data_IF_166899595773
#
_entry.id   IF_166899595773
#
_cell.length_a   1.000
_cell.length_b   1.000
_cell.length_c   1.000
_cell.angle_alpha   90.00
_cell.angle_beta   90.00
_cell.angle_gamma   90.00
#
_symmetry.space_group_name_H-M   'P 1'
#
loop_
_entity.id
_entity.type
_entity.pdbx_description
1 polymer ?
#
# COMPACT_ATOMS: atom_id res chain seq x y z
N UNK A 1 -0.19 28.41 -34.62
CA UNK A 1 -0.41 27.21 -33.24
C UNK A 1 -1.71 25.66 -33.92
N UNK A 2 -0.97 25.05 -33.72
CA UNK A 2 -2.61 24.41 -33.85
C UNK A 2 -2.41 23.78 -32.61
N UNK A 3 -3.94 23.85 -32.08
CA UNK A 3 -4.80 23.07 -30.63
C UNK A 3 -5.05 21.89 -31.37
N UNK A 4 -4.53 20.64 -30.36
CA UNK A 4 -4.75 19.24 -30.80
C UNK A 4 -6.24 18.73 -30.14
N UNK A 5 -6.55 19.64 -28.42
CA UNK A 5 -7.97 18.99 -28.32
C UNK A 5 -8.01 20.52 -26.63
N UNK A 6 -8.87 20.62 -26.09
CA UNK A 6 -9.19 21.35 -25.08
C UNK A 6 -9.54 20.10 -23.85
N UNK A 7 -8.05 20.16 -23.17
CA UNK A 7 -8.64 19.55 -21.54
C UNK A 7 -9.72 20.62 -20.73
N UNK A 8 -10.61 20.15 -20.22
CA UNK A 8 -11.59 21.60 -19.40
C UNK A 8 -10.91 21.55 -18.35
N UNK A 9 -10.96 20.71 -17.66
CA UNK A 9 -10.71 20.85 -16.16
C UNK A 9 -9.49 19.73 -15.42
N UNK A 10 -8.32 20.34 -14.97
CA UNK A 10 -7.44 19.30 -14.61
C UNK A 10 -7.80 19.18 -13.31
N UNK A 11 -8.03 17.66 -12.63
CA UNK A 11 -8.39 17.12 -11.22
C UNK A 11 -9.27 18.11 -10.18
N UNK A 12 -10.28 17.73 -11.51
CA UNK A 12 -12.29 18.07 -10.60
C UNK A 12 -12.18 17.99 -9.20
N UNK A 13 -12.31 18.88 -8.61
CA UNK A 13 -13.18 18.87 -7.03
C UNK A 13 -14.30 19.43 -6.57
N UNK A 14 -15.33 18.40 -6.59
CA UNK A 14 -16.83 19.25 -6.79
C UNK A 14 -17.44 18.65 -4.88
N UNK A 15 -18.41 19.29 -5.59
CA UNK A 15 -19.87 19.60 -4.12
C UNK A 15 -20.78 17.99 -4.05
N UNK A 16 -20.61 17.35 -5.73
CA UNK A 16 -20.88 16.33 -5.82
C UNK A 16 -20.36 15.79 -7.16
N UNK A 17 -20.75 14.44 -7.68
CA UNK A 17 -20.46 13.98 -8.85
C UNK A 17 -21.15 14.77 -9.86
N UNK A 18 -22.99 14.95 -9.41
CA UNK A 18 -23.59 15.47 -10.46
C UNK A 18 -22.97 17.41 -10.69
N UNK A 19 -22.39 17.81 -9.64
CA UNK A 19 -22.38 19.05 -10.00
C UNK A 19 -20.89 19.10 -11.48
N UNK A 20 -19.94 18.45 -11.56
CA UNK A 20 -18.71 18.52 -11.74
C UNK A 20 -19.50 17.70 -13.72
N UNK A 21 -20.39 16.96 -13.42
CA UNK A 21 -21.05 16.33 -14.88
C UNK A 21 -21.78 17.34 -15.47
N UNK A 22 -22.44 18.35 -14.74
CA UNK A 22 -23.81 19.08 -15.59
C UNK A 22 -22.54 20.21 -15.49
N UNK A 23 -21.28 20.84 -15.12
CA UNK A 23 -20.40 21.87 -15.32
C UNK A 23 -20.14 21.00 -16.82
N UNK A 24 -19.45 20.28 -16.86
CA UNK A 24 -18.34 19.36 -17.98
C UNK A 24 -19.28 19.54 -18.98
N UNK A 25 -20.73 18.83 -19.03
CA UNK A 25 -21.71 18.99 -19.95
C UNK A 25 -22.04 20.14 -20.87
N UNK A 26 -21.59 21.40 -19.71
CA UNK A 26 -22.15 23.15 -20.37
C UNK A 26 -21.16 23.96 -20.96
N UNK A 27 -19.98 23.07 -20.22
CA UNK A 27 -18.47 23.53 -21.22
C UNK A 27 -18.57 23.07 -22.61
N UNK A 28 -18.74 21.72 -22.58
CA UNK A 28 -19.01 21.04 -24.08
C UNK A 28 -19.96 21.52 -25.38
N UNK A 29 -20.95 21.89 -24.63
CA UNK A 29 -21.90 22.82 -25.02
C UNK A 29 -21.80 23.81 -25.79
N UNK A 30 -21.18 25.02 -24.84
CA UNK A 30 -20.31 25.95 -24.78
C UNK A 30 -19.54 25.81 -26.03
N UNK A 31 -18.85 25.23 -25.74
CA UNK A 31 -17.17 25.10 -26.99
C UNK A 31 -18.37 24.65 -28.14
N UNK A 32 -18.99 23.79 -28.33
CA UNK A 32 -19.91 23.39 -29.55
C UNK A 32 -20.56 24.35 -30.31
N UNK A 33 -21.10 25.41 -29.58
CA UNK A 33 -21.43 26.28 -29.96
C UNK A 33 -20.53 27.21 -31.34
N UNK A 34 -18.92 27.09 -31.14
CA UNK A 34 -17.99 27.90 -31.32
C UNK A 34 -17.30 26.94 -32.20
N UNK A 35 -16.98 26.13 -31.45
CA UNK A 35 -15.98 24.81 -32.21
C UNK A 35 -16.55 23.80 -32.76
N UNK A 36 -17.25 23.50 -33.73
CA UNK A 36 -18.24 21.92 -33.47
C UNK A 36 -17.51 20.40 -33.45
N UNK A 37 -16.28 20.61 -33.77
CA UNK A 37 -15.38 19.52 -34.20
C UNK A 37 -14.41 19.73 -33.62
N UNK A 38 -13.65 20.22 -33.02
CA UNK A 38 -12.38 19.86 -31.66
C UNK A 38 -12.01 18.99 -30.80
N UNK A 39 -11.20 18.23 -30.85
CA UNK A 39 -11.38 17.01 -29.47
C UNK A 39 -11.22 17.94 -28.13
N UNK A 40 -12.36 17.49 -27.40
CA UNK A 40 -12.25 17.83 -25.85
C UNK A 40 -12.60 16.65 -24.93
N UNK A 41 -11.35 16.93 -24.37
CA UNK A 41 -10.92 15.89 -23.20
C UNK A 41 -11.80 16.03 -21.67
N UNK A 42 -12.29 15.02 -21.29
CA UNK A 42 -12.79 15.06 -19.69
C UNK A 42 -12.34 14.57 -19.00
N UNK A 43 -11.89 14.96 -17.74
CA UNK A 43 -11.24 13.82 -16.56
C UNK A 43 -12.57 13.14 -15.83
N UNK A 44 -12.36 12.33 -15.33
CA UNK A 44 -12.80 11.68 -13.93
C UNK A 44 -12.65 12.63 -12.91
N UNK A 45 -13.86 12.86 -12.29
CA UNK A 45 -13.29 13.78 -11.18
C UNK A 45 -12.76 13.00 -9.99
N UNK A 46 -11.86 13.62 -9.48
CA UNK A 46 -10.82 13.50 -8.84
C UNK A 46 -10.99 13.25 -6.93
N UNK A 47 -12.47 14.58 -6.15
CA UNK A 47 -12.70 14.22 -5.24
C UNK A 47 -14.37 14.98 -4.97
N UNK A 48 -14.70 14.86 -4.11
CA UNK A 48 -15.97 15.17 -3.39
C UNK A 48 -15.85 15.88 -1.95
N UNK A 49 -16.11 17.25 -2.02
CA UNK A 49 -15.65 17.86 -0.76
C UNK A 49 -14.22 17.43 0.29
N UNK A 50 -13.05 16.99 -0.89
CA UNK A 50 -12.04 16.51 0.05
C UNK A 50 -11.82 14.83 0.61
N UNK A 51 -12.96 14.51 -0.25
CA UNK A 51 -12.61 12.88 -0.19
C UNK A 51 -12.47 12.54 -1.45
N UNK A 52 -11.32 11.77 -2.16
CA UNK A 52 -10.47 11.34 -2.59
C UNK A 52 -11.25 10.04 -2.94
N UNK A 53 -12.08 9.21 -2.52
CA UNK A 53 -12.19 7.78 -2.54
C UNK A 53 -12.74 8.01 -4.05
N UNK A 54 -13.01 6.92 -4.48
CA UNK A 54 -13.49 6.51 -6.01
C UNK A 54 -14.54 5.72 -5.87
N UNK A 55 -15.52 5.56 -6.42
CA UNK A 55 -16.82 5.46 -6.29
C UNK A 55 -17.11 4.30 -7.16
N UNK A 56 -18.40 4.37 -8.51
CA UNK A 56 -18.84 3.31 -9.04
C UNK A 56 -17.82 4.13 -10.58
N UNK A 57 -17.57 3.29 -11.57
CA UNK A 57 -17.04 3.81 -12.88
C UNK A 57 -15.84 4.39 -12.79
N UNK A 58 -15.10 3.86 -11.86
CA UNK A 58 -14.13 5.20 -11.32
C UNK A 58 -14.21 7.11 -11.87
N UNK A 59 -15.35 7.07 -10.94
CA UNK A 59 -15.61 8.52 -10.99
C UNK A 59 -16.04 8.77 -12.64
N UNK A 60 -16.16 8.58 -13.59
CA UNK A 60 -16.42 9.07 -14.75
C UNK A 60 -17.57 8.77 -15.11
N UNK A 61 -18.15 9.28 -16.04
CA UNK A 61 -19.29 9.88 -16.84
C UNK A 61 -19.05 10.02 -18.16
N UNK A 62 -20.53 9.46 -19.07
CA UNK A 62 -20.44 9.41 -20.51
C UNK A 62 -20.99 10.76 -21.43
N UNK A 63 -20.23 11.54 -21.64
CA UNK A 63 -20.98 12.58 -22.42
C UNK A 63 -21.29 11.82 -24.05
N UNK A 64 -22.35 12.29 -24.77
CA UNK A 64 -22.99 12.01 -26.02
C UNK A 64 -21.84 12.92 -26.65
N UNK A 65 -21.17 12.99 -27.20
CA UNK A 65 -20.72 14.23 -28.37
C UNK A 65 -19.74 13.19 -29.43
N UNK A 66 -19.61 13.58 -30.67
CA UNK A 66 -18.57 12.70 -31.56
C UNK A 66 -17.11 12.82 -31.26
N UNK A 67 -16.37 13.50 -30.22
CA UNK A 67 -15.04 13.95 -30.58
C UNK A 67 -14.84 14.11 -29.13
N UNK A 68 -15.13 13.26 -27.91
CA UNK A 68 -14.58 13.31 -26.51
C UNK A 68 -13.23 12.09 -26.25
N UNK A 69 -12.58 12.32 -25.93
CA UNK A 69 -11.77 11.57 -25.20
C UNK A 69 -11.50 11.76 -24.00
N UNK A 70 -11.38 10.70 -22.92
CA UNK A 70 -11.62 10.99 -21.60
C UNK A 70 -10.41 10.43 -20.66
N UNK A 71 -9.80 10.98 -19.54
CA UNK A 71 -8.74 11.09 -18.95
C UNK A 71 -8.83 10.87 -17.63
N UNK A 72 -7.10 10.36 -16.85
CA UNK A 72 -7.03 10.03 -15.42
C UNK A 72 -5.55 10.34 -15.52
N UNK A 73 -5.33 10.81 -14.34
CA UNK A 73 -3.83 10.20 -13.27
C UNK A 73 -3.67 8.88 -12.80
N UNK A 74 -2.09 9.17 -12.83
CA UNK A 74 -2.10 7.63 -12.40
C UNK A 74 -0.90 7.99 -11.65
N UNK A 75 -0.25 7.73 -10.45
CA UNK A 75 0.27 7.86 -9.44
C UNK A 75 0.25 6.64 -8.35
N UNK A 76 0.31 5.17 -8.75
CA UNK A 76 0.51 4.31 -7.79
C UNK A 76 1.74 3.86 -7.73
N UNK A 77 2.20 3.13 -6.62
CA UNK A 77 1.78 3.56 -5.35
C UNK A 77 1.90 4.83 -4.88
N UNK A 78 0.63 5.53 -4.33
CA UNK A 78 0.84 6.83 -3.94
C UNK A 78 2.46 7.16 -2.93
N UNK A 79 2.38 6.55 -1.97
CA UNK A 79 3.59 6.49 -0.95
C UNK A 79 5.26 6.30 -1.63
N UNK A 80 4.87 5.93 -2.98
CA UNK A 80 6.49 5.63 -3.41
C UNK A 80 6.68 6.86 -4.21
N UNK A 81 5.15 6.93 -5.27
CA UNK A 81 5.52 8.46 -6.49
C UNK A 81 5.59 9.40 -5.87
N UNK A 82 5.32 9.63 -4.62
CA UNK A 82 5.68 11.06 -3.43
C UNK A 82 6.42 10.74 -2.43
N UNK A 83 6.58 10.03 -2.43
CA UNK A 83 7.88 9.62 -1.02
C UNK A 83 8.80 10.88 -0.66
N UNK A 84 8.84 11.15 0.38
CA UNK A 84 9.70 12.60 1.01
C UNK A 84 8.83 13.72 0.64
N UNK A 85 7.63 13.80 0.10
CA UNK A 85 7.31 15.18 -0.55
C UNK A 85 6.90 15.89 1.05
N UNK A 86 7.12 17.18 1.09
CA UNK A 86 6.80 17.99 2.52
C UNK A 86 5.52 18.49 2.77
N UNK A 87 4.61 18.18 1.50
CA UNK A 87 3.04 18.05 1.94
C UNK A 87 2.55 17.35 1.81
N UNK A 88 2.60 16.10 1.58
CA UNK A 88 1.96 14.70 2.11
C UNK A 88 1.97 14.02 2.80
N UNK A 89 2.94 14.45 3.87
CA UNK A 89 3.81 13.76 4.94
C UNK A 89 4.11 12.47 4.57
N UNK A 90 4.41 12.22 3.71
CA UNK A 90 4.28 10.20 3.00
C UNK A 90 6.20 9.80 4.05
N UNK A 91 6.32 8.79 4.78
CA UNK A 91 7.64 8.35 4.87
C UNK A 91 8.16 7.98 4.07
N UNK A 92 9.61 7.53 4.40
CA UNK A 92 10.80 7.75 3.86
C UNK A 92 11.05 6.26 3.16
N UNK A 93 11.65 6.40 2.01
CA UNK A 93 12.49 5.23 1.06
C UNK A 93 12.56 3.93 1.14
N UNK A 94 11.38 3.17 0.53
CA UNK A 94 11.25 2.10 -0.05
C UNK A 94 11.74 1.96 -1.61
N UNK A 95 12.58 1.40 -2.50
CA UNK A 95 13.00 1.82 -3.66
C UNK A 95 11.67 1.05 -4.72
N UNK A 96 11.94 0.98 -5.76
CA UNK A 96 10.95 0.17 -7.24
C UNK A 96 11.88 -0.78 -8.08
N UNK A 97 11.29 -1.44 -8.49
CA UNK A 97 10.46 -2.36 -7.71
C UNK A 97 10.99 -2.88 -6.38
N UNK A 98 10.42 -3.33 -5.88
CA UNK A 98 10.39 -3.69 -3.83
C UNK A 98 9.90 -4.87 -3.76
N UNK A 99 10.13 -6.16 -4.22
CA UNK A 99 9.35 -7.85 -3.83
C UNK A 99 9.43 -7.73 -2.10
N UNK A 100 9.92 -6.83 -1.14
CA UNK A 100 9.75 -7.36 -0.04
C UNK A 100 8.30 -6.56 0.44
N UNK A 101 8.11 -5.43 0.08
CA UNK A 101 7.41 -4.43 0.33
C UNK A 101 5.79 -5.07 -0.33
N UNK A 102 4.95 -5.48 0.58
CA UNK A 102 3.40 -5.83 0.08
C UNK A 102 2.26 -4.83 -0.18
N UNK A 103 1.49 -4.94 -0.76
CA UNK A 103 0.31 -3.94 -1.03
C UNK A 103 -0.51 -4.81 -0.77
N UNK A 104 -1.12 -4.49 0.81
CA UNK A 104 -2.10 -5.09 1.36
C UNK A 104 -3.48 -4.41 1.00
N UNK A 105 -4.10 -4.97 0.56
CA UNK A 105 -5.32 -4.63 0.37
C UNK A 105 -6.48 -3.96 1.30
N UNK A 106 -7.08 -2.51 1.47
CA UNK A 106 -7.38 -1.58 2.63
C UNK A 106 -8.65 -2.67 3.29
N UNK A 107 -9.19 -3.19 2.48
CA UNK A 107 -10.41 -3.80 3.05
C UNK A 107 -9.25 -5.48 3.87
N UNK A 108 -8.60 -5.37 4.51
CA UNK A 108 -7.90 -6.73 4.73
C UNK A 108 -8.54 -7.06 6.38
N UNK A 109 -8.76 -8.20 6.87
CA UNK A 109 -9.71 -8.07 7.94
C UNK A 109 -8.61 -9.37 8.43
N UNK A 110 -8.85 -9.79 9.66
CA UNK A 110 -8.57 -10.40 10.77
C UNK A 110 -9.03 -11.66 10.39
N UNK A 111 -8.88 -13.14 10.84
CA UNK A 111 -10.08 -14.10 9.56
C UNK A 111 -9.42 -15.21 10.97
N UNK A 112 -8.33 -15.84 11.06
CA UNK A 112 -7.61 -16.75 11.94
C UNK A 112 -6.48 -16.33 12.30
N UNK A 113 -6.50 -17.44 13.37
CA UNK A 113 -4.86 -17.35 14.09
C UNK A 113 -4.02 -18.96 14.45
N UNK A 114 -3.38 -18.52 15.32
CA UNK A 114 -2.47 -19.90 16.30
C UNK A 114 -2.90 -19.93 16.99
N UNK A 115 -3.68 -21.23 17.90
CA UNK A 115 -4.40 -20.79 19.32
C UNK A 115 -3.74 -21.92 20.22
N UNK A 116 -2.25 -22.77 19.44
CA UNK A 116 -1.93 -23.98 20.02
C UNK A 116 -0.42 -23.68 20.81
N UNK A 117 -0.24 -22.20 20.38
CA UNK A 117 1.54 -22.03 20.63
C UNK A 117 1.81 -22.42 22.19
N UNK A 118 2.82 -22.89 22.87
CA UNK A 118 3.52 -22.70 23.91
C UNK A 118 2.85 -21.22 24.75
N UNK A 119 2.65 -21.70 26.07
CA UNK A 119 2.06 -20.37 26.95
C UNK A 119 3.18 -19.94 28.33
N UNK A 120 3.16 -18.77 28.77
CA UNK A 120 3.52 -18.61 29.54
C UNK A 120 3.34 -19.65 30.95
N UNK A 121 3.90 -19.58 31.86
CA UNK A 121 3.77 -20.57 33.29
C UNK A 121 3.19 -18.89 34.42
N UNK A 122 2.55 -19.85 35.22
CA UNK A 122 1.87 -18.59 35.90
C UNK A 122 2.69 -18.26 37.18
N UNK A 123 2.60 -16.98 38.09
CA UNK A 123 3.50 -16.59 39.04
C UNK A 123 4.77 -15.60 37.59
N UNK A 124 6.07 -15.65 38.40
CA UNK A 124 7.30 -14.85 37.40
C UNK A 124 7.76 -16.06 36.94
N UNK A 125 8.22 -15.73 35.79
CA UNK A 125 9.59 -16.45 35.05
C UNK A 125 10.53 -15.48 34.42
N UNK A 126 11.55 -15.90 34.28
CA UNK A 126 12.52 -15.43 33.28
C UNK A 126 12.64 -15.67 31.35
N UNK A 127 13.53 -15.13 31.19
CA UNK A 127 13.59 -14.77 29.74
C UNK A 127 13.75 -16.66 29.16
N UNK A 128 12.96 -17.28 28.35
CA UNK A 128 12.82 -18.54 27.82
C UNK A 128 12.42 -18.46 26.65
N UNK A 129 13.23 -19.00 25.46
CA UNK A 129 13.14 -19.21 23.93
C UNK A 129 11.56 -21.01 24.37
N UNK A 130 10.15 -19.88 23.59
CA UNK A 130 9.06 -20.97 22.85
C UNK A 130 8.97 -21.28 21.72
N UNK A 131 9.03 -22.31 21.55
CA UNK A 131 9.07 -22.75 19.71
C UNK A 131 7.37 -22.83 19.66
N UNK A 132 7.47 -22.33 18.45
CA UNK A 132 5.56 -22.09 17.95
C UNK A 132 5.37 -23.40 17.66
N UNK A 133 4.15 -23.98 17.48
CA UNK A 133 3.18 -25.30 16.66
C UNK A 133 3.39 -24.77 15.09
N UNK A 134 3.50 -25.54 14.16
CA UNK A 134 3.06 -25.10 12.96
C UNK A 134 1.36 -25.51 12.56
N UNK A 135 1.47 -24.27 11.72
CA UNK A 135 -0.21 -23.98 11.74
C UNK A 135 -0.28 -24.56 9.73
N UNK A 136 -0.86 -25.16 9.17
CA UNK A 136 -0.95 -25.44 8.00
C UNK A 136 -1.88 -24.29 7.17
N UNK A 137 -1.71 -23.32 6.78
CA UNK A 137 -2.16 -22.52 5.92
C UNK A 137 -3.46 -23.17 4.91
N UNK A 138 -4.34 -23.81 4.89
CA UNK A 138 -5.01 -24.94 3.79
C UNK A 138 -6.60 -23.60 3.25
N UNK A 139 -6.61 -22.80 3.46
CA UNK A 139 -7.66 -21.63 3.01
C UNK A 139 -7.18 -20.72 2.21
N UNK A 140 -7.10 -21.24 0.78
CA UNK A 140 -6.77 -20.34 -0.02
C UNK A 140 -6.95 -18.60 -0.29
N UNK A 141 -8.21 -18.43 0.90
CA UNK A 141 -8.63 -16.83 0.96
C UNK A 141 -7.27 -16.44 1.78
N UNK A 142 -6.61 -16.71 2.30
CA UNK A 142 -5.49 -16.48 3.63
C UNK A 142 -4.77 -15.48 2.70
N UNK A 143 -4.23 -14.08 2.82
CA UNK A 143 -3.62 -13.24 2.05
C UNK A 143 -2.27 -13.48 2.60
N UNK A 144 -2.06 -12.41 4.37
CA UNK A 144 -1.02 -12.30 5.23
C UNK A 144 -1.42 -12.95 6.35
N UNK A 145 0.01 -13.58 6.70
CA UNK A 145 -0.13 -13.36 8.24
C UNK A 145 1.09 -12.56 9.07
N UNK A 146 0.68 -12.12 10.24
CA UNK A 146 1.60 -11.21 10.78
C UNK A 146 1.77 -12.00 12.70
N UNK A 147 2.78 -11.45 13.27
CA UNK A 147 3.14 -11.73 14.58
C UNK A 147 2.05 -11.15 15.21
N UNK A 148 1.52 -11.57 16.51
CA UNK A 148 0.75 -11.39 17.67
C UNK A 148 0.78 -11.71 19.20
N UNK A 149 0.91 -10.56 19.83
CA UNK A 149 1.71 -11.21 21.25
C UNK A 149 0.06 -11.10 22.03
N UNK A 150 -0.11 -12.16 22.33
CA UNK A 150 -1.22 -12.51 23.43
C UNK A 150 -1.07 -12.55 24.29
N UNK A 151 -2.02 -11.60 25.44
CA UNK A 151 -1.98 -11.39 27.27
C UNK A 151 -3.09 -11.65 27.45
N UNK A 152 -4.54 -12.66 27.60
CA UNK A 152 -5.71 -12.80 28.00
C UNK A 152 -5.26 -13.42 29.10
N UNK A 153 -6.46 -12.65 29.84
CA UNK A 153 -6.77 -12.58 31.27
C UNK A 153 -5.68 -12.83 32.23
N UNK A 154 -4.85 -11.17 31.94
CA UNK A 154 -3.53 -11.29 33.30
C UNK A 154 -3.28 -10.41 33.40
N UNK A 155 -3.74 -10.12 34.77
CA UNK A 155 -3.65 -8.78 35.45
C UNK A 155 -2.03 -8.68 35.86
N UNK A 156 -1.32 -9.17 35.78
CA UNK A 156 0.35 -9.49 35.63
C UNK A 156 0.77 -8.78 34.36
N UNK A 157 2.15 -9.13 33.77
CA UNK A 157 2.79 -8.55 32.79
C UNK A 157 3.59 -9.90 31.72
N UNK A 158 2.78 -10.03 30.43
CA UNK A 158 4.07 -10.66 30.26
C UNK A 158 4.79 -9.75 29.31
N UNK A 159 5.75 -10.06 28.97
CA UNK A 159 7.09 -9.69 27.86
C UNK A 159 7.38 -10.26 26.66
N UNK A 160 7.26 -9.66 25.54
CA UNK A 160 7.89 -10.49 24.36
C UNK A 160 9.08 -9.66 23.80
N UNK A 161 9.94 -10.33 23.07
CA UNK A 161 11.21 -9.96 22.96
C UNK A 161 11.58 -10.34 21.32
N UNK A 162 12.47 -10.65 20.97
CA UNK A 162 12.74 -11.10 19.42
C UNK A 162 12.12 -12.25 19.33
N UNK A 163 11.61 -12.41 17.68
CA UNK A 163 10.73 -13.56 17.56
C UNK A 163 11.25 -13.51 15.58
N UNK A 164 10.69 -15.21 15.35
CA UNK A 164 10.74 -15.46 13.96
C UNK A 164 9.44 -16.45 13.46
N UNK A 165 9.24 -16.06 12.59
CA UNK A 165 8.04 -16.98 11.48
C UNK A 165 8.91 -17.53 10.52
N UNK A 166 8.89 -18.72 10.77
CA UNK A 166 8.96 -19.75 9.91
C UNK A 166 8.18 -20.24 9.08
N UNK A 167 8.75 -20.73 7.85
CA UNK A 167 7.81 -21.08 6.37
C UNK A 167 8.19 -22.58 6.23
N UNK A 168 7.49 -23.30 6.26
CA UNK A 168 7.29 -24.68 5.49
C UNK A 168 6.63 -25.30 4.31
N UNK A 169 6.99 -25.58 3.08
CA UNK A 169 6.62 -26.40 1.89
C UNK A 169 5.20 -27.31 2.49
N UNK A 170 4.70 -27.53 1.36
CA UNK A 170 3.61 -28.73 1.54
C UNK A 170 3.79 -30.04 2.18
N UNK A 171 5.62 -30.42 2.52
CA UNK A 171 5.70 -31.71 2.74
C UNK A 171 6.00 -31.62 4.07
N UNK A 172 6.52 -30.41 4.64
CA UNK A 172 6.87 -29.74 5.94
C UNK A 172 8.48 -29.57 5.47
N UNK A 173 9.26 -29.38 4.83
CA UNK A 173 10.71 -29.02 4.60
C UNK A 173 10.25 -27.29 4.95
N UNK A 174 11.58 -27.03 5.83
CA UNK A 174 12.12 -26.04 6.36
C UNK A 174 12.18 -24.86 4.86
N UNK A 175 11.52 -23.90 4.38
CA UNK A 175 11.96 -22.79 3.27
C UNK A 175 12.67 -21.47 3.96
N UNK A 176 12.55 -21.11 4.99
CA UNK A 176 13.14 -19.83 5.05
C UNK A 176 12.13 -19.18 6.49
N UNK A 177 13.16 -18.26 6.76
CA UNK A 177 12.30 -17.00 8.10
C UNK A 177 11.64 -16.03 6.69
N UNK A 178 10.00 -16.16 7.01
CA UNK A 178 9.49 -15.14 6.33
C UNK A 178 9.21 -13.34 7.12
N UNK A 179 9.27 -14.11 8.14
CA UNK A 179 9.63 -12.81 9.03
C UNK A 179 10.79 -13.18 10.06
N UNK A 180 10.98 -11.56 10.53
CA UNK A 180 11.78 -11.23 12.38
C UNK A 180 12.05 -10.30 12.33
N UNK A 181 11.76 -10.45 14.04
CA UNK A 181 11.20 -8.62 14.80
C UNK A 181 12.35 -8.73 15.61
N UNK A 182 13.05 -8.01 15.58
CA UNK A 182 14.15 -7.46 16.79
C UNK A 182 13.25 -5.87 17.55
N UNK A 183 12.95 -6.46 18.54
CA UNK A 183 11.56 -4.98 18.75
C UNK A 183 12.62 -3.38 19.42
N UNK A 184 12.34 -2.70 19.15
CA UNK A 184 12.95 -1.74 18.79
C UNK A 184 12.07 -0.58 19.22
N UNK A 185 11.01 -0.26 18.98
CA UNK A 185 9.90 0.33 19.35
C UNK A 185 8.40 -0.15 18.73
N UNK A 186 7.66 0.79 19.05
CA UNK A 186 6.03 0.04 19.22
C UNK A 186 5.58 1.02 17.88
N UNK A 187 6.24 1.26 16.77
CA UNK A 187 5.83 1.64 15.42
C UNK A 187 5.45 -0.24 14.82
N UNK A 188 4.29 0.05 13.93
CA UNK A 188 3.82 -1.11 13.41
C UNK A 188 3.34 -2.02 14.46
N UNK A 189 3.04 -1.61 15.66
CA UNK A 189 2.14 -2.10 16.55
C UNK A 189 1.03 -1.82 16.76
N UNK A 190 -0.73 -2.89 17.19
CA UNK A 190 -1.43 -2.03 17.10
C UNK A 190 -1.72 -3.06 18.42
N UNK A 191 -2.27 -2.09 19.85
CA UNK A 191 -3.01 -3.06 20.75
C UNK A 191 -4.16 -2.81 20.76
N UNK A 192 -4.83 -4.02 20.82
CA UNK A 192 -6.67 -4.41 20.92
C UNK A 192 -6.46 -5.36 22.26
N UNK A 193 -7.90 -5.23 22.75
CA UNK A 193 -8.57 -5.56 24.17
C UNK A 193 -9.86 -6.02 24.10
N UNK A 194 -10.28 -6.88 24.25
CA UNK A 194 -11.96 -7.19 24.02
C UNK A 194 -13.01 -6.26 24.65
N UNK A 195 -12.64 -5.99 26.14
CA UNK A 195 -12.91 -5.05 27.05
C UNK A 195 -12.19 -3.91 27.50
N UNK A 196 -11.58 -3.50 26.21
CA UNK A 196 -10.39 -2.26 26.36
C UNK A 196 -9.68 -2.39 27.75
N UNK A 197 -9.46 -3.45 28.19
CA UNK A 197 -7.99 -3.23 29.94
C UNK A 197 -6.92 -3.19 29.17
N UNK A 198 -6.15 -3.54 29.88
CA UNK A 198 -5.09 -3.30 29.56
C UNK A 198 -3.78 -2.32 28.71
N UNK A 199 -2.68 -2.48 28.60
CA UNK A 199 -1.87 -1.44 27.99
C UNK A 199 -0.43 -2.44 27.30
N UNK A 200 0.26 -1.67 26.01
CA UNK A 200 1.34 -2.28 25.57
C UNK A 200 2.16 -0.71 26.13
N UNK A 201 3.35 -1.16 26.08
CA UNK A 201 4.61 -0.74 27.14
C UNK A 201 5.77 -1.01 26.55
N UNK A 202 7.04 -0.28 25.94
CA UNK A 202 8.00 -0.61 25.76
C UNK A 202 8.71 -0.98 27.37
N UNK A 203 9.72 -2.21 27.37
CA UNK A 203 10.28 -2.57 28.46
C UNK A 203 11.77 -3.01 27.80
N UNK A 204 12.97 -3.16 29.17
CA UNK A 204 13.87 -3.69 29.36
C UNK A 204 13.55 -5.15 28.24
N UNK A 205 14.24 -5.56 27.06
CA UNK A 205 14.42 -7.33 26.52
C UNK A 205 15.37 -7.34 27.36
N UNK A 206 15.89 -8.67 26.58
CA UNK A 206 17.07 -9.86 26.77
C UNK A 206 18.22 -8.98 26.40
N UNK A 207 19.26 -9.36 27.21
CA UNK A 207 20.72 -8.75 26.93
C UNK A 207 20.42 -7.33 26.31
N UNK A 208 20.13 -6.40 27.32
CA UNK A 208 19.84 -5.01 27.15
C UNK A 208 19.39 -4.13 25.81
N UNK A 209 18.52 -5.54 25.17
CA UNK A 209 17.41 -5.05 24.02
C UNK A 209 16.44 -4.71 24.48
N UNK A 210 14.94 -4.16 23.58
CA UNK A 210 13.75 -4.13 23.81
C UNK A 210 12.97 -5.07 23.61
N UNK A 211 12.00 -4.86 24.50
CA UNK A 211 10.51 -5.96 24.34
C UNK A 211 9.48 -5.11 24.47
N UNK A 212 8.22 -5.84 24.11
CA UNK A 212 7.15 -5.18 23.99
C UNK A 212 6.37 -5.66 25.31
N UNK A 213 5.54 -5.09 26.64
CA UNK A 213 5.24 -5.61 28.12
C UNK A 213 3.58 -5.47 27.37
N UNK A 214 3.06 -6.22 27.52
CA UNK A 214 1.32 -6.39 27.71
C UNK A 214 1.30 -6.86 28.98
N UNK A 215 0.33 -5.99 29.64
CA UNK A 215 0.26 -5.65 31.11
C UNK A 215 -1.31 -5.49 31.75
N UNK A 216 -2.10 -5.49 32.83
CA UNK A 216 -3.36 -5.49 33.31
C UNK A 216 -4.20 -5.81 32.69
N UNK A 217 -4.21 -6.61 32.20
CA UNK A 217 -5.44 -7.31 30.76
C UNK A 217 -6.73 -8.32 31.94
N UNK A 218 -7.48 -8.49 31.67
CA UNK A 218 -8.81 -8.76 32.19
C UNK A 218 -9.80 -9.62 31.35
N UNK A 219 -9.69 -9.38 29.81
CA UNK A 219 -9.96 -10.35 28.78
C UNK A 219 -9.03 -10.63 27.70
N UNK A 220 -9.37 -11.27 26.49
CA UNK A 220 -8.59 -11.27 25.19
C UNK A 220 -7.94 -10.18 24.87
N UNK A 221 -6.44 -10.14 24.85
CA UNK A 221 -5.95 -8.85 24.07
C UNK A 221 -4.93 -8.90 23.30
N UNK A 222 -4.15 -8.16 22.88
CA UNK A 222 -2.76 -9.14 22.21
C UNK A 222 -2.93 -7.73 21.22
N UNK A 223 -1.08 -7.36 21.40
CA UNK A 223 -0.34 -6.60 20.33
C UNK A 223 -0.40 -7.40 18.38
N UNK A 224 -0.71 -6.56 17.77
CA UNK A 224 -0.68 -6.96 16.15
C UNK A 224 0.84 -6.39 15.69
N UNK A 225 1.26 -7.07 14.83
CA UNK A 225 2.63 -5.90 14.13
C UNK A 225 2.34 -6.25 12.91
N UNK A 226 1.51 -5.35 12.48
CA UNK A 226 0.92 -4.95 11.28
C UNK A 226 2.16 -4.30 10.29
N UNK A 227 3.48 -3.82 11.25
CA UNK A 227 3.95 -3.60 9.69
C UNK A 227 5.06 -5.30 9.23
N UNK A 228 4.81 -6.32 10.25
CA UNK A 228 5.54 -7.78 9.80
C UNK A 228 4.80 -8.19 9.60
N UNK A 229 4.00 -7.92 8.45
CA UNK A 229 3.10 -9.04 7.49
C UNK A 229 4.02 -9.31 6.44
N UNK A 230 3.87 -11.03 6.44
CA UNK A 230 4.47 -11.62 5.50
C UNK A 230 2.77 -12.13 4.72
N UNK A 231 3.80 -12.81 2.91
CA UNK A 231 2.56 -13.11 2.21
C UNK A 231 2.04 -14.61 2.86
N UNK A 232 0.68 -15.13 2.66
CA UNK A 232 0.43 -16.42 2.66
C UNK A 232 0.55 -17.10 1.87
N UNK A 233 1.15 -18.19 1.59
CA UNK A 233 1.26 -19.46 0.30
C UNK A 233 -0.13 -20.50 0.78
N UNK A 234 -1.24 -20.77 -0.34
CA UNK A 234 -1.96 -22.10 0.36
C UNK A 234 -1.05 -23.10 0.15
N UNK A 235 -1.17 -24.15 1.37
CA UNK A 235 -1.11 -25.26 1.31
C UNK A 235 0.56 -25.43 2.43
N UNK A 236 1.30 -24.08 2.67
CA UNK A 236 2.14 -23.72 2.88
C UNK A 236 2.45 -24.16 4.92
N UNK A 237 3.21 -24.58 5.46
CA UNK A 237 2.83 -24.21 7.03
C UNK A 237 3.66 -23.43 7.59
N UNK A 238 3.18 -22.33 8.84
CA UNK A 238 3.87 -21.36 9.61
C UNK A 238 3.90 -21.90 11.05
N UNK A 239 4.86 -20.99 11.74
CA UNK A 239 5.13 -21.47 12.64
C UNK A 239 6.01 -20.00 13.40
N UNK A 240 5.86 -19.36 14.63
CA UNK A 240 6.58 -18.14 15.46
C UNK A 240 7.02 -19.21 16.54
N UNK A 241 8.32 -18.46 16.63
CA UNK A 241 8.74 -18.92 17.50
C UNK A 241 9.61 -17.54 18.37
N UNK A 242 10.27 -17.73 19.48
CA UNK A 242 10.93 -16.10 20.37
C UNK A 242 10.89 -16.10 21.61
N UNK A 243 11.47 -15.16 22.01
CA UNK A 243 11.82 -14.79 23.67
C UNK A 243 10.20 -14.68 24.47
N UNK A 244 9.74 -14.97 25.52
CA UNK A 244 8.80 -14.53 26.38
C UNK A 244 9.61 -14.52 28.04
N UNK A 245 9.04 -13.71 29.05
CA UNK A 245 8.95 -13.86 30.11
C UNK A 245 7.75 -12.92 30.58
N UNK A 246 7.50 -13.81 31.88
CA UNK A 246 6.55 -13.33 33.02
C UNK A 246 6.80 -12.61 34.19
N UNK A 247 6.03 -11.81 34.91
CA UNK A 247 5.83 -11.32 36.36
C UNK A 247 4.13 -11.16 36.34
N UNK A 248 4.02 -11.56 37.52
CA UNK A 248 2.81 -12.18 38.51
C UNK A 248 1.71 -12.42 37.35
N UNK A 249 1.99 -13.39 36.33
CA UNK A 249 0.98 -14.26 35.29
C UNK A 249 0.26 -14.58 36.13
N UNK A 250 -0.94 -14.31 35.79
CA UNK A 250 -2.46 -14.92 36.60
C UNK A 250 -2.67 -16.34 36.25
N UNK A 251 -3.19 -17.10 36.88
CA UNK A 251 -3.31 -18.74 37.22
C UNK A 251 -3.84 -19.14 36.02
N UNK A 252 -4.59 -18.74 35.08
CA UNK A 252 -5.27 -18.91 33.95
C UNK A 252 -5.34 -17.98 32.75
N UNK A 253 -4.12 -17.53 33.07
CA UNK A 253 -3.61 -16.28 31.71
C UNK A 253 -3.26 -17.25 30.54
N UNK A 254 -3.53 -16.84 29.39
CA UNK A 254 -2.73 -17.07 28.39
C UNK A 254 -2.25 -15.89 27.60
N UNK A 255 -0.72 -16.03 27.97
CA UNK A 255 0.21 -15.24 27.18
C UNK A 255 1.18 -16.09 26.16
N UNK A 256 1.46 -15.58 24.73
CA UNK A 256 1.43 -16.55 23.84
C UNK A 256 2.29 -15.92 22.91
N UNK A 257 3.41 -16.23 21.98
CA UNK A 257 3.07 -15.70 20.63
C UNK A 257 2.39 -16.75 19.84
N UNK A 258 1.21 -15.48 18.64
CA UNK A 258 0.48 -16.39 17.82
C UNK A 258 0.66 -15.66 16.50
N UNK A 259 0.63 -16.63 15.22
CA UNK A 259 0.48 -15.73 14.05
C UNK A 259 -1.58 -15.35 13.89
N UNK A 260 -1.35 -14.01 13.58
CA UNK A 260 -2.74 -13.48 13.12
C UNK A 260 -2.83 -13.78 11.73
N UNK A 261 -3.65 -14.69 10.72
CA UNK A 261 -4.19 -14.33 9.21
C UNK A 261 -4.83 -13.53 8.93
N UNK A 262 -5.01 -12.84 7.47
CA UNK A 262 -6.38 -12.30 7.30
C UNK A 262 -6.61 -12.29 6.13
N UNK A 263 -7.78 -11.82 5.33
CA UNK A 263 -8.29 -12.28 4.01
C UNK A 263 -8.04 -10.99 4.07
N UNK A 264 -8.98 -10.92 2.52
CA UNK A 264 -10.12 -9.26 2.32
C UNK A 264 -11.68 -9.89 1.59
N UNK A 265 -12.54 -9.34 2.61
CA UNK A 265 -13.68 -9.52 1.91
C UNK A 265 -14.07 -9.44 0.75
N UNK A 266 -13.85 -8.68 0.12
CA UNK A 266 -14.16 -8.47 -1.36
C UNK A 266 -13.36 -9.44 -2.28
N UNK A 267 -12.83 -9.80 -1.65
CA UNK A 267 -11.42 -10.58 -2.72
C UNK A 267 -10.48 -10.30 -3.67
N UNK A 268 -9.93 -9.28 -2.83
CA UNK A 268 -8.99 -7.99 -3.24
C UNK A 268 -7.62 -9.08 -3.30
N UNK A 269 -6.83 -9.09 -4.32
CA UNK A 269 -5.62 -9.42 -4.11
C UNK A 269 -4.66 -9.06 -3.34
N UNK A 270 -3.12 -9.58 -2.77
CA UNK A 270 -2.24 -8.97 -2.29
C UNK A 270 -1.57 -9.33 -3.56
N UNK A 271 -0.47 -7.67 -3.05
CA UNK A 271 0.24 -7.94 -4.31
C UNK A 271 1.65 -7.14 -4.05
N UNK A 272 2.95 -7.49 -4.64
CA UNK A 272 4.07 -6.34 -4.28
C UNK A 272 4.21 -5.57 -4.89
N UNK A 273 5.29 -4.58 -4.57
CA UNK A 273 5.47 -2.90 -5.21
C UNK A 273 6.00 -3.55 -6.47
N UNK A 274 5.64 -4.17 -7.37
CA UNK A 274 6.01 -4.57 -8.79
C UNK A 274 5.09 -3.75 -9.89
N UNK A 275 5.71 -4.46 -11.10
CA UNK A 275 5.02 -3.82 -12.08
C UNK A 275 3.65 -4.44 -12.12
N UNK A 276 3.73 -5.64 -11.64
CA UNK A 276 1.86 -6.47 -11.64
C UNK A 276 1.29 -5.97 -11.00
N UNK A 277 1.38 -4.86 -9.99
CA UNK A 277 0.43 -3.65 -9.34
C UNK A 277 0.11 -2.75 -9.53
N UNK A 278 1.00 -2.15 -10.52
CA UNK A 278 1.10 -0.96 -11.29
C UNK A 278 0.06 -1.27 -12.78
N UNK A 279 -0.02 -2.94 -13.62
CA UNK A 279 -0.62 -3.72 -14.19
C UNK A 279 -2.03 -3.63 -13.47
N UNK A 280 -2.15 -3.88 -12.18
CA UNK A 280 -3.79 -4.20 -11.65
C UNK A 280 -4.32 -3.12 -11.67
N UNK A 281 -3.52 -1.42 -10.99
CA UNK A 281 -4.43 -0.35 -10.80
C UNK A 281 -4.37 0.25 -12.60
N UNK A 282 -3.67 -0.01 -13.38
CA UNK A 282 -4.22 0.60 -14.86
C UNK A 282 -5.42 0.04 -15.38
N UNK A 283 -5.55 -1.68 -15.45
CA UNK A 283 -6.07 -1.69 -15.50
C UNK A 283 -7.55 -1.80 -15.17
N UNK A 284 -8.29 -1.08 -14.34
CA UNK A 284 -9.32 -0.79 -14.03
C UNK A 284 -9.85 0.39 -15.16
N UNK A 285 -8.74 1.46 -15.43
CA UNK A 285 -9.17 2.23 -16.31
C UNK A 285 -9.68 1.62 -17.58
N UNK A 286 -8.29 0.91 -18.21
CA UNK A 286 -8.59 -0.13 -19.40
C UNK A 286 -10.06 -0.68 -19.77
N UNK A 287 -10.29 -1.29 -18.48
CA UNK A 287 -11.74 -1.98 -18.73
C UNK A 287 -12.77 -0.42 -18.94
N UNK A 288 -12.60 0.62 -18.17
CA UNK A 288 -13.77 1.16 -18.28
C UNK A 288 -13.64 1.60 -20.06
N UNK A 289 -12.40 1.97 -20.31
CA UNK A 289 -12.16 2.69 -21.99
C UNK A 289 -13.15 1.32 -23.02
N UNK A 290 -12.58 0.08 -22.19
CA UNK A 290 -13.57 -1.45 -23.33
C UNK A 290 -15.20 -1.52 -22.84
N UNK A 291 -15.24 -1.50 -21.89
CA UNK A 291 -16.39 -1.97 -21.10
C UNK A 291 -17.38 -0.44 -22.24
N UNK A 292 -17.18 0.91 -22.22
CA UNK A 292 -17.74 1.74 -22.89
C UNK A 292 -17.15 1.82 -24.15
N UNK A 293 -16.52 1.29 -24.74
CA UNK A 293 -15.81 1.27 -25.84
C UNK A 293 -15.63 3.13 -26.44
N UNK A 294 -14.77 3.95 -25.61
CA UNK A 294 -13.92 5.51 -25.66
C UNK A 294 -12.86 5.58 -25.78
N UNK A 295 -12.37 6.98 -26.43
CA UNK A 295 -10.88 7.14 -26.02
C UNK A 295 -10.66 7.38 -24.82
N UNK A 296 -9.83 6.66 -24.77
CA UNK A 296 -8.97 7.16 -22.91
C UNK A 296 -7.55 7.74 -23.45
N UNK A 297 -7.01 8.56 -22.28
CA UNK A 297 -5.68 9.34 -22.04
C UNK A 297 -5.31 9.39 -21.05
N UNK A 298 -3.93 9.01 -20.58
CA UNK A 298 -3.23 9.30 -19.46
C UNK A 298 -2.60 10.44 -19.18
N UNK A 299 -3.11 11.50 -18.63
CA UNK A 299 -3.09 13.05 -18.55
C UNK A 299 -1.97 13.02 -17.80
N UNK A 300 -1.64 12.61 -16.83
CA UNK A 300 -0.49 12.78 -16.03
C UNK A 300 0.01 11.57 -15.12
N UNK A 301 1.37 11.54 -15.38
CA UNK A 301 2.06 10.39 -14.44
C UNK A 301 3.67 10.62 -14.59
N UNK A 302 4.29 10.38 -13.05
CA UNK A 302 5.30 10.81 -12.93
C UNK A 302 5.89 10.99 -11.59
N UNK A 303 6.96 11.06 -10.88
CA UNK A 303 7.87 10.81 -10.18
C UNK A 303 7.67 12.17 -9.08
N UNK A 304 7.50 11.96 -7.93
CA UNK A 304 8.79 13.17 -7.02
C UNK A 304 10.25 12.80 -7.60
N UNK A 305 11.11 13.85 -7.39
CA UNK A 305 12.29 13.70 -7.79
C UNK A 305 13.00 13.09 -6.97
N UNK A 306 13.01 12.78 -5.76
CA UNK A 306 13.62 11.80 -4.68
C UNK A 306 13.85 10.65 -5.62
N UNK A 307 12.93 9.89 -6.14
CA UNK A 307 12.77 8.73 -6.87
C UNK A 307 13.38 8.60 -7.42
N UNK A 308 14.38 9.19 -8.34
CA UNK A 308 15.57 9.26 -9.17
C UNK A 308 17.30 8.91 -8.55
N UNK A 309 16.85 9.45 -7.44
CA UNK A 309 18.38 9.72 -6.35
C UNK A 309 18.97 7.63 -6.37
N UNK A 310 19.99 7.29 -6.21
CA UNK A 310 20.63 6.14 -6.72
C UNK A 310 20.11 5.06 -5.31
N UNK A 311 19.70 3.92 -6.10
CA UNK A 311 19.02 2.63 -5.59
C UNK A 311 17.18 3.03 -5.30
N UNK A 312 16.62 4.10 -5.48
CA UNK A 312 15.39 4.18 -5.39
C UNK A 312 14.65 3.93 -6.41
N UNK A 313 14.91 3.56 -7.54
CA UNK A 313 14.85 3.13 -8.80
C UNK A 313 13.38 3.94 -9.92
N UNK A 314 13.73 5.13 -9.90
CA UNK A 314 12.33 5.78 -10.22
C UNK A 314 12.68 5.53 -12.03
N UNK A 315 13.77 5.43 -12.34
CA UNK A 315 13.72 4.71 -13.58
C UNK A 315 13.19 3.83 -13.99
N UNK A 316 13.23 2.26 -13.08
CA UNK A 316 12.59 1.30 -13.19
C UNK A 316 10.96 1.55 -13.49
N UNK A 317 10.49 2.57 -12.42
CA UNK A 317 9.50 2.45 -12.34
C UNK A 317 8.38 3.06 -13.85
N UNK A 318 9.27 4.02 -14.18
CA UNK A 318 8.91 4.83 -15.37
C UNK A 318 8.91 4.15 -17.02
N UNK A 319 9.95 2.98 -16.72
CA UNK A 319 10.08 2.12 -18.15
C UNK A 319 9.17 0.97 -18.14
N UNK A 320 9.00 0.51 -16.53
CA UNK A 320 7.92 -0.59 -16.54
C UNK A 320 6.07 0.46 -16.77
N UNK A 321 6.08 1.47 -16.08
CA UNK A 321 4.92 2.41 -16.91
C UNK A 321 4.45 2.45 -18.43
N UNK A 322 5.72 3.03 -18.99
CA UNK A 322 5.66 2.99 -20.53
C UNK A 322 5.37 1.77 -21.16
N UNK A 323 5.96 0.69 -20.92
CA UNK A 323 5.83 -0.77 -21.36
C UNK A 323 4.58 -0.87 -21.04
N UNK A 324 3.81 -0.64 -20.09
CA UNK A 324 2.67 -0.95 -19.90
C UNK A 324 2.00 -0.23 -20.67
N UNK A 325 2.03 1.24 -21.14
CA UNK A 325 1.25 1.92 -21.57
C UNK A 325 1.50 1.76 -23.43
N UNK A 326 2.41 1.40 -23.81
CA UNK A 326 2.60 0.85 -25.29
C UNK A 326 1.59 -0.62 -25.44
N UNK A 327 1.89 -1.38 -24.54
CA UNK A 327 0.69 -2.75 -24.06
C UNK A 327 -0.72 -2.39 -24.18
N UNK A 328 -0.95 -1.59 -23.86
CA UNK A 328 -2.44 -1.12 -24.07
C UNK A 328 -2.95 -0.14 -24.74
N UNK A 329 -1.74 0.49 -25.93
CA UNK A 329 -1.92 1.46 -27.08
C UNK A 329 -2.68 2.43 -26.31
N UNK A 330 -2.07 2.69 -24.90
CA UNK A 330 -2.55 4.15 -24.21
C UNK A 330 -1.30 5.34 -24.53
N UNK A 331 -2.35 6.48 -25.03
CA UNK A 331 -1.49 7.98 -25.46
C UNK A 331 -1.39 8.30 -23.78
N UNK A 332 -0.11 9.47 -23.44
CA UNK A 332 -0.15 9.49 -21.98
C UNK A 332 0.56 11.26 -22.25
N UNK A 333 1.03 11.70 -21.39
CA UNK A 333 1.80 12.60 -21.11
C UNK A 333 2.84 12.63 -19.87
N UNK A 334 4.07 12.70 -19.71
CA UNK A 334 4.52 12.21 -18.07
C UNK A 334 4.28 13.88 -17.80
N UNK A 335 4.15 13.93 -16.38
CA UNK A 335 4.65 15.38 -15.19
C UNK A 335 5.68 15.10 -14.95
N UNK A 336 6.84 15.98 -15.07
CA UNK A 336 6.55 17.30 -15.86
C UNK A 336 7.79 17.57 -16.95
N UNK A 337 7.28 18.77 -17.78
CA UNK A 337 8.53 18.79 -18.50
C UNK A 337 9.50 19.99 -17.64
N UNK A 338 9.06 20.62 -16.84
CA UNK A 338 10.17 21.78 -16.11
C UNK A 338 9.61 21.92 -14.73
N UNK A 339 9.66 21.97 -13.96
CA UNK A 339 9.46 21.91 -12.54
C UNK A 339 10.32 21.43 -11.17
N UNK A 340 10.66 21.95 -10.29
CA UNK A 340 11.38 21.32 -9.40
C UNK A 340 10.97 19.62 -8.53
N UNK A 341 9.77 19.64 -8.42
CA UNK A 341 9.14 18.54 -7.89
C UNK A 341 9.28 17.15 -8.71
N UNK A 342 8.55 17.42 -9.66
CA UNK A 342 8.63 15.83 -10.90
C UNK A 342 8.92 16.56 -12.37
N UNK A 343 9.98 17.38 -12.82
CA UNK A 343 10.24 17.72 -13.40
C UNK A 343 11.39 16.85 -14.12
N UNK A 344 11.69 16.80 -15.93
CA UNK A 344 12.54 16.00 -16.23
C UNK A 344 13.90 17.49 -16.00
N UNK A 345 13.53 18.52 -16.22
CA UNK A 345 14.11 19.54 -16.02
C UNK A 345 13.84 20.53 -14.57
N UNK A 346 14.96 20.66 -13.31
CA UNK A 346 14.58 21.03 -12.39
C UNK A 346 14.44 22.00 -11.61
N UNK A 347 14.87 22.85 -11.82
CA UNK A 347 15.61 24.73 -12.43
C UNK A 347 13.48 25.26 -12.41
N UNK A 348 12.80 25.12 -11.45
CA UNK A 348 11.66 25.91 -11.69
C UNK A 348 12.06 27.43 -11.51
N UNK A 349 13.08 28.46 -11.61
CA UNK A 349 13.20 29.75 -11.48
C UNK A 349 14.32 29.85 -12.40
N UNK A 350 14.78 29.38 -13.44
CA UNK A 350 15.37 29.79 -14.75
C UNK A 350 14.93 28.87 -16.09
N UNK A 351 15.24 28.93 -17.24
CA UNK A 351 14.81 28.43 -18.56
C UNK A 351 15.88 26.72 -18.37
N UNK A 352 14.91 25.87 -18.79
CA UNK A 352 15.60 24.37 -18.63
C UNK A 352 16.78 24.32 -19.22
N UNK A 353 17.61 23.53 -17.98
CA UNK A 353 19.31 23.52 -18.92
C UNK A 353 19.55 21.75 -18.50
N UNK A 354 20.60 21.78 -19.20
CA UNK A 354 21.42 19.79 -19.35
C UNK A 354 21.69 19.80 -17.52
N UNK A 355 22.38 20.65 -16.99
CA UNK A 355 23.21 20.86 -15.91
C UNK A 355 21.63 20.48 -14.88
N UNK A 356 20.87 20.65 -14.81
CA UNK A 356 19.92 20.82 -13.76
C UNK A 356 18.49 19.37 -14.52
N UNK A 357 18.96 18.71 -15.56
CA UNK A 357 18.20 17.85 -15.85
C UNK A 357 18.26 15.99 -15.39
N UNK A 358 17.01 15.42 -15.17
CA UNK A 358 17.36 14.29 -15.30
C UNK A 358 17.52 13.68 -16.50
N UNK A 359 19.02 13.68 -16.62
CA UNK A 359 19.27 12.87 -17.78
C UNK A 359 19.56 11.27 -17.95
N UNK A 360 18.57 10.55 -17.15
CA UNK A 360 18.01 9.22 -17.35
C UNK A 360 16.69 9.45 -17.76
N UNK A 361 16.03 9.74 -17.15
CA UNK A 361 14.31 10.15 -18.24
C UNK A 361 14.70 10.84 -19.46
N UNK A 362 15.56 11.87 -19.86
CA UNK A 362 15.94 12.02 -21.09
C UNK A 362 16.62 11.15 -21.92
N UNK A 363 17.28 10.38 -21.81
CA UNK A 363 17.31 8.89 -22.36
C UNK A 363 16.42 7.85 -22.58
N UNK A 364 15.59 7.71 -21.97
CA UNK A 364 14.51 7.06 -21.10
C UNK A 364 13.57 7.00 -22.70
N UNK A 365 13.02 8.07 -22.55
CA UNK A 365 12.31 8.96 -23.81
C UNK A 365 13.08 8.64 -25.22
N UNK A 366 14.18 9.32 -25.26
CA UNK A 366 15.05 9.43 -26.42
C UNK A 366 14.87 8.22 -27.16
N UNK A 367 14.83 7.03 -26.17
CA UNK A 367 14.97 5.66 -26.88
C UNK A 367 13.79 5.14 -27.14
N UNK A 368 12.60 5.53 -27.28
CA UNK A 368 11.60 5.41 -27.48
C UNK A 368 11.58 5.68 -29.37
#
# INVERSE_FOLDING_TARGET
>A
TIVAGYDLVNEPIARSPEDWEQLARRLVAAIREVDPYHLIIVERLHGVKGDWRTFQDLNFFLIEDPNIAYTFHFYHPFSYTHQNTPWTGMPEDSPYPDENTLIVPADTQWYTATFNNPTLPPGNSGWRYYRGQKYRATDPNLLTGKPAFVSRDNSGSAYFGDFVIEEYDENGNYLGNVCEGKISSLAGWYFWSQDGSGKIELAEGRRGGQAIKISGTTADANAAGNDYRFAVTPGHSYAISGYMKGSRVSKNAVCMLRIDFETSPSGKKLFRKNKEYLRYELEKFIEFRETHNVPLYLGEFGLYRHCFTEGMGGLNWVRDMLELLDEYDLSYTYHAYHEYSFGIYWDGSALPNEASANTGLIKLFRGR
#
